data_IF_090394871470
#
_entry.id   IF_090394871470
#
_cell.length_a   1.000
_cell.length_b   1.000
_cell.length_c   1.000
_cell.angle_alpha   90.00
_cell.angle_beta   90.00
_cell.angle_gamma   90.00
#
_symmetry.space_group_name_H-M   'P 1'
#
loop_
_entity.id
_entity.type
_entity.pdbx_description
1 polymer ?
#
# COMPACT_ATOMS: atom_id res chain seq x y z
N UNK A 1 9.08 -17.76 6.69
CA UNK A 1 8.03 -16.58 7.72
C UNK A 1 7.45 -15.40 7.31
N UNK A 2 6.37 -14.93 7.60
CA UNK A 2 6.00 -13.36 7.10
C UNK A 2 6.68 -12.46 8.42
N UNK A 3 6.86 -11.44 7.58
CA UNK A 3 7.39 -10.44 8.78
C UNK A 3 6.58 -9.06 7.54
N UNK A 4 6.68 -7.91 8.63
CA UNK A 4 6.12 -6.36 8.05
C UNK A 4 7.45 -5.72 7.42
N UNK A 5 6.94 -5.59 6.23
CA UNK A 5 7.46 -4.72 4.98
C UNK A 5 7.50 -3.23 4.40
N UNK A 6 8.08 -2.56 4.73
CA UNK A 6 7.55 -1.29 3.84
C UNK A 6 7.92 -1.22 2.18
N UNK A 7 6.59 -0.82 1.32
CA UNK A 7 7.09 -1.77 -0.03
C UNK A 7 6.78 -0.10 -0.51
N UNK A 8 7.53 0.04 -1.76
CA UNK A 8 7.25 1.30 -2.71
C UNK A 8 6.03 1.28 -3.51
N UNK A 9 5.53 2.37 -3.66
CA UNK A 9 4.19 2.45 -4.38
C UNK A 9 4.08 1.71 -5.50
N UNK A 10 5.26 2.06 -6.25
CA UNK A 10 5.25 1.33 -7.62
C UNK A 10 5.02 0.00 -7.93
N UNK A 11 5.26 -0.94 -6.96
CA UNK A 11 5.08 -2.20 -7.06
C UNK A 11 3.36 -2.54 -7.37
N UNK A 12 2.84 -1.57 -6.87
CA UNK A 12 1.53 -1.77 -6.71
C UNK A 12 0.50 -0.64 -7.79
N UNK A 13 1.29 0.50 -7.85
CA UNK A 13 0.62 1.59 -8.77
C UNK A 13 1.04 1.62 -10.18
N UNK A 14 0.08 2.68 -10.76
CA UNK A 14 0.28 2.89 -12.12
C UNK A 14 0.67 4.18 -11.93
N UNK A 15 1.41 4.85 -12.95
CA UNK A 15 1.57 6.93 -12.93
C UNK A 15 -0.03 7.07 -13.34
N UNK A 16 -0.33 7.84 -12.65
CA UNK A 16 -1.55 9.12 -13.00
C UNK A 16 -2.59 8.04 -12.34
N UNK A 17 -2.82 6.60 -11.53
CA UNK A 17 -3.89 6.12 -11.52
C UNK A 17 -4.58 6.21 -10.19
N UNK A 18 -5.95 6.47 -10.16
CA UNK A 18 -6.32 6.68 -8.69
C UNK A 18 -7.30 5.42 -8.51
N UNK A 19 -6.42 4.81 -7.17
CA UNK A 19 -7.03 3.58 -6.63
C UNK A 19 -7.43 3.75 -5.06
N UNK A 20 -8.92 2.94 -5.04
CA UNK A 20 -9.02 2.85 -3.28
C UNK A 20 -7.59 1.79 -2.46
N UNK A 21 -8.21 2.08 -1.17
CA UNK A 21 -7.67 1.08 -0.53
C UNK A 21 -7.42 -0.70 -0.75
N UNK A 22 -8.79 -1.44 -1.17
CA UNK A 22 -9.09 -2.83 -1.56
C UNK A 22 -8.63 -3.03 -2.69
N UNK A 23 -8.21 -1.87 -3.73
CA UNK A 23 -7.60 -1.95 -5.27
C UNK A 23 -6.26 -2.51 -5.15
N UNK A 24 -5.78 -1.87 -3.93
CA UNK A 24 -4.16 -1.60 -4.34
C UNK A 24 -4.15 -2.96 -3.13
N UNK A 25 -4.55 -3.68 -2.82
CA UNK A 25 -4.67 -4.77 -1.44
C UNK A 25 -5.02 -6.05 -2.44
N UNK A 26 -6.10 -5.95 -3.46
CA UNK A 26 -5.83 -6.66 -4.36
C UNK A 26 -4.95 -6.82 -5.17
N UNK A 27 -3.90 -5.93 -5.70
CA UNK A 27 -2.74 -6.08 -6.38
C UNK A 27 -1.76 -6.87 -5.50
N UNK A 28 -1.32 -6.29 -4.47
CA UNK A 28 -0.53 -6.90 -3.62
C UNK A 28 -1.27 -8.53 -3.57
N UNK A 29 -1.55 -9.14 -3.53
CA UNK A 29 -2.51 -10.05 -3.22
C UNK A 29 -1.97 -11.47 -4.37
N UNK A 30 -1.64 -10.33 -5.52
CA UNK A 30 -1.25 -11.32 -6.81
C UNK A 30 0.51 -11.15 -6.08
N UNK A 31 0.96 -10.63 -5.20
CA UNK A 31 2.16 -10.76 -5.19
C UNK A 31 2.54 -11.27 -4.00
N UNK A 32 1.58 -12.24 -3.31
CA UNK A 32 1.27 -13.30 -2.25
C UNK A 32 1.70 -12.04 -0.58
N UNK A 33 1.01 -10.86 -0.83
CA UNK A 33 1.36 -9.65 0.35
C UNK A 33 0.14 -9.60 0.58
N UNK A 34 0.40 -8.98 2.10
CA UNK A 34 -1.21 -8.47 2.62
C UNK A 34 -0.93 -7.19 2.93
N UNK A 35 -1.19 -6.21 2.41
CA UNK A 35 -1.09 -4.50 2.69
C UNK A 35 -1.97 -3.99 3.72
N UNK A 36 -1.45 -3.63 5.03
CA UNK A 36 -2.33 -3.28 6.16
C UNK A 36 -2.37 -1.80 6.05
N UNK A 37 -1.25 -1.12 5.61
CA UNK A 37 -1.62 -0.06 5.39
C UNK A 37 -0.79 1.26 4.43
N UNK A 38 -0.62 2.22 4.89
CA UNK A 38 0.48 3.34 4.00
C UNK A 38 1.06 4.26 4.80
N UNK A 39 2.05 5.23 4.58
CA UNK A 39 2.36 6.32 4.85
C UNK A 39 2.58 7.51 3.43
N UNK A 40 1.80 8.55 3.63
CA UNK A 40 1.97 9.10 2.26
C UNK A 40 3.12 10.14 2.52
N UNK A 41 3.36 10.50 1.41
CA UNK A 41 4.88 11.29 0.94
C UNK A 41 4.91 12.32 1.76
N UNK A 42 3.80 12.92 2.12
CA UNK A 42 4.32 14.39 3.58
C UNK A 42 3.52 13.93 4.70
N UNK A 43 3.81 12.37 5.13
CA UNK A 43 2.84 11.97 6.36
C UNK A 43 3.76 11.73 6.95
N UNK A 44 3.95 11.88 8.33
CA UNK A 44 5.49 11.75 9.34
C UNK A 44 5.15 10.23 9.86
N UNK A 45 3.96 9.62 9.85
CA UNK A 45 3.23 8.38 10.32
C UNK A 45 2.48 7.78 9.75
N UNK A 46 2.83 5.94 9.52
CA UNK A 46 1.78 4.97 8.80
C UNK A 46 0.19 5.09 9.69
N UNK A 47 -0.70 4.69 8.51
CA UNK A 47 -1.64 4.81 8.69
C UNK A 47 -1.65 3.37 8.74
N UNK A 48 -1.91 2.22 10.15
CA UNK A 48 -2.72 0.99 9.56
C UNK A 48 -3.75 0.90 9.91
N UNK A 49 -4.47 -0.27 9.26
CA UNK A 49 -6.08 -0.50 8.81
C UNK A 49 -6.53 1.28 8.90
N UNK A 50 -6.58 1.31 7.38
CA UNK A 50 -6.98 2.87 7.31
C UNK A 50 -8.94 3.01 7.72
N UNK A 51 -9.61 4.09 7.87
CA UNK A 51 -10.85 3.75 8.55
C UNK A 51 -11.25 3.77 7.02
N UNK A 52 -11.29 4.75 6.04
CA UNK A 52 -12.03 4.60 4.73
C UNK A 52 -11.29 3.44 3.92
N UNK A 53 -11.48 3.56 3.12
CA UNK A 53 -11.04 2.07 2.23
C UNK A 53 -11.44 2.06 1.04
N UNK A 54 -12.38 2.72 0.24
CA UNK A 54 -13.56 2.86 -0.63
C UNK A 54 -13.42 4.28 -1.28
N UNK A 55 -13.04 4.99 -0.51
CA UNK A 55 -12.57 6.27 -1.63
C UNK A 55 -11.42 6.06 -2.17
N UNK A 56 -11.70 6.21 -3.77
CA UNK A 56 -10.36 6.11 -4.39
C UNK A 56 -9.75 7.37 -4.12
N UNK A 57 -7.69 7.47 -4.16
CA UNK A 57 -7.39 8.53 -4.56
C UNK A 57 -6.19 8.40 -5.30
N UNK A 58 -5.39 9.75 -5.64
CA UNK A 58 -4.27 9.56 -6.50
C UNK A 58 -3.39 9.43 -5.45
N UNK A 59 -2.44 8.51 -5.35
CA UNK A 59 -1.14 8.02 -4.68
C UNK A 59 0.13 8.98 -5.42
N UNK A 60 0.95 9.14 -4.40
CA UNK A 60 2.34 9.90 -4.73
C UNK A 60 3.47 8.75 -5.01
N UNK A 61 4.05 8.49 -6.61
CA UNK A 61 4.63 7.46 -6.07
C UNK A 61 6.28 7.42 -4.97
N UNK A 62 6.36 8.56 -4.13
CA UNK A 62 6.58 8.49 -2.89
C UNK A 62 5.84 8.13 -1.57
N UNK A 63 4.87 7.83 -1.79
CA UNK A 63 3.85 6.95 -0.98
C UNK A 63 4.55 5.63 -0.61
N UNK A 64 4.36 5.34 0.67
CA UNK A 64 4.83 4.16 0.82
C UNK A 64 3.96 2.94 1.46
N UNK A 65 3.37 1.42 0.90
CA UNK A 65 2.89 0.99 1.84
C UNK A 65 3.26 0.01 2.70
N UNK A 66 2.44 -0.75 3.45
CA UNK A 66 3.01 -1.03 4.93
C UNK A 66 2.27 -2.87 4.25
N UNK A 67 3.67 -3.88 4.45
CA UNK A 67 2.48 -5.11 3.93
C UNK A 67 3.33 -5.90 5.33
N UNK A 68 2.58 -7.24 4.85
CA UNK A 68 2.88 -8.48 5.61
C UNK A 68 3.55 -9.68 4.04
N UNK A 69 4.46 -9.85 4.50
CA UNK A 69 5.06 -10.58 3.31
C UNK A 69 5.89 -11.79 3.61
N UNK A 70 6.40 -12.57 3.10
CA UNK A 70 7.10 -13.53 3.33
C UNK A 70 9.03 -13.11 3.14
N UNK A 71 9.94 -13.37 4.11
CA UNK A 71 11.03 -12.98 3.78
C UNK A 71 11.67 -13.45 2.28
N UNK A 72 12.21 -12.30 1.88
CA UNK A 72 12.93 -12.59 0.19
C UNK A 72 14.37 -13.70 0.63
#
# INVERSE_FOLDING_TARGET
>A
GNELQIRQSDLYLREDEELNFFEVMLRARQRKEVVIGYRLEDAERAIINPPDKVSRRRWSPKDVFVAIAEKE
#
